data_IF_597931739225
#
_entry.id   IF_597931739225
#
_cell.length_a   1.000
_cell.length_b   1.000
_cell.length_c   1.000
_cell.angle_alpha   90.00
_cell.angle_beta   90.00
_cell.angle_gamma   90.00
#
_symmetry.space_group_name_H-M   'P 1'
#
loop_
_entity.id
_entity.type
_entity.pdbx_description
1 polymer ?
#
# COMPACT_ATOMS: atom_id res chain seq x y z
N UNK A 1 -50.19 14.57 54.71
CA UNK A 1 -49.05 14.74 54.40
C UNK A 1 -47.80 13.76 53.55
N UNK A 2 -47.97 13.57 52.49
CA UNK A 2 -46.96 12.86 51.77
C UNK A 2 -45.60 13.61 51.39
N UNK A 3 -44.45 13.17 51.91
CA UNK A 3 -42.57 13.88 51.28
C UNK A 3 -42.43 13.01 50.26
N UNK A 4 -42.72 13.22 48.79
CA UNK A 4 -41.98 12.78 48.30
C UNK A 4 -40.53 13.06 47.93
N UNK A 5 -39.54 12.02 47.67
CA UNK A 5 -38.18 12.41 47.86
C UNK A 5 -37.74 12.11 46.41
N UNK A 6 -37.34 13.16 45.67
CA UNK A 6 -36.67 13.56 44.34
C UNK A 6 -35.32 12.77 44.78
N UNK A 7 -34.89 11.92 44.25
CA UNK A 7 -33.24 11.01 44.21
C UNK A 7 -33.23 11.94 42.83
N UNK A 8 -31.87 12.78 42.69
CA UNK A 8 -30.96 13.33 41.40
C UNK A 8 -30.29 12.54 40.95
N UNK A 9 -30.35 11.43 40.20
CA UNK A 9 -29.85 10.35 39.82
C UNK A 9 -28.46 11.29 38.60
N UNK A 10 -27.07 11.00 39.15
CA UNK A 10 -25.68 11.69 38.61
C UNK A 10 -25.39 10.93 37.50
N UNK A 11 -25.81 10.87 36.41
CA UNK A 11 -25.58 10.40 35.34
C UNK A 11 -23.73 11.11 34.60
N UNK A 12 -23.06 9.94 35.21
CA UNK A 12 -21.10 10.60 35.22
C UNK A 12 -20.97 9.83 33.89
N UNK A 13 -21.03 10.83 32.91
CA UNK A 13 -20.39 11.03 31.40
C UNK A 13 -18.58 10.14 31.64
N UNK A 14 -18.32 9.24 31.89
CA UNK A 14 -17.28 8.67 31.08
C UNK A 14 -16.59 9.08 29.98
N UNK A 15 -16.50 10.61 29.79
CA UNK A 15 -15.25 10.38 28.61
C UNK A 15 -14.22 10.00 28.41
N UNK A 16 -14.26 8.63 27.61
CA UNK A 16 -13.16 8.31 27.35
C UNK A 16 -12.04 8.85 26.11
N UNK A 17 -11.42 9.53 27.20
CA UNK A 17 -10.25 10.39 26.31
C UNK A 17 -9.62 9.49 25.78
N UNK A 18 -9.24 8.77 24.68
CA UNK A 18 -8.00 7.96 23.93
C UNK A 18 -7.04 8.98 23.96
N UNK A 19 -6.64 8.74 24.87
CA UNK A 19 -4.92 8.94 25.23
C UNK A 19 -3.89 8.96 23.90
N UNK A 20 -3.73 10.03 23.19
CA UNK A 20 -3.17 10.23 22.08
C UNK A 20 -1.61 9.86 22.56
N UNK A 21 -0.76 8.63 22.04
CA UNK A 21 0.14 8.08 23.00
C UNK A 21 1.35 9.25 22.35
N UNK A 22 2.05 9.90 23.18
CA UNK A 22 2.79 11.03 22.99
C UNK A 22 4.10 10.47 22.03
N UNK A 23 4.51 11.22 21.44
CA UNK A 23 5.77 10.41 20.24
C UNK A 23 6.81 10.93 21.61
N UNK A 24 7.69 10.04 21.74
CA UNK A 24 8.78 9.94 22.05
C UNK A 24 10.12 10.70 21.96
N UNK A 25 10.88 11.26 21.83
CA UNK A 25 12.14 12.02 21.39
C UNK A 25 12.87 11.13 20.54
N UNK A 26 12.78 9.51 20.42
CA UNK A 26 13.27 8.56 20.07
C UNK A 26 13.07 8.38 18.68
N UNK A 27 11.72 8.11 18.93
CA UNK A 27 10.96 7.90 17.48
C UNK A 27 10.80 8.88 16.47
N UNK A 28 10.81 10.46 17.26
CA UNK A 28 11.05 11.62 16.31
C UNK A 28 12.04 11.51 15.72
N UNK A 29 13.48 11.32 16.52
CA UNK A 29 14.86 11.21 15.96
C UNK A 29 14.46 10.55 14.43
N UNK A 30 14.08 9.11 14.74
CA UNK A 30 14.08 7.71 14.18
C UNK A 30 13.38 8.33 13.03
N UNK A 31 12.17 8.91 12.60
CA UNK A 31 11.13 9.23 11.56
C UNK A 31 11.18 10.44 11.08
N UNK A 32 12.30 11.53 11.82
CA UNK A 32 12.56 12.81 10.99
C UNK A 32 13.79 13.33 11.32
N UNK A 33 15.18 12.51 11.13
CA UNK A 33 16.69 12.67 11.44
C UNK A 33 16.82 14.21 11.19
N UNK A 34 15.84 14.57 10.16
CA UNK A 34 16.75 15.94 9.49
C UNK A 34 15.83 17.00 9.95
N UNK A 35 14.90 17.00 11.13
CA UNK A 35 14.00 17.87 11.07
C UNK A 35 12.71 17.86 10.21
N UNK A 36 12.84 16.84 9.13
CA UNK A 36 11.62 16.88 8.16
C UNK A 36 10.92 15.31 8.32
N UNK A 37 9.84 14.88 7.67
CA UNK A 37 9.89 13.59 7.17
C UNK A 37 9.75 13.79 6.21
N UNK A 38 10.94 12.69 5.89
CA UNK A 38 11.18 12.15 4.21
C UNK A 38 10.11 10.88 3.97
N UNK A 39 9.06 11.40 2.84
CA UNK A 39 8.38 10.08 2.57
C UNK A 39 8.24 9.86 1.39
N UNK A 40 8.74 8.47 0.91
CA UNK A 40 8.53 7.73 -0.16
C UNK A 40 7.40 7.67 -0.77
N UNK A 41 7.15 8.00 -1.96
CA UNK A 41 5.76 8.03 -2.80
C UNK A 41 5.97 7.15 -3.88
N UNK A 42 5.24 6.23 -3.65
CA UNK A 42 5.41 4.62 -4.71
C UNK A 42 4.29 5.27 -5.99
N UNK A 43 4.26 6.06 -7.28
CA UNK A 43 3.40 6.32 -8.41
C UNK A 43 3.44 4.64 -9.02
N UNK A 44 4.58 3.95 -9.02
CA UNK A 44 4.29 2.54 -9.50
C UNK A 44 2.68 1.80 -8.83
N UNK A 45 2.21 2.42 -7.94
CA UNK A 45 1.04 1.59 -7.22
C UNK A 45 -0.34 2.89 -7.27
N UNK A 46 -0.72 3.33 -8.28
CA UNK A 46 -1.70 4.63 -8.62
C UNK A 46 -2.99 4.16 -8.45
N UNK A 47 -3.16 3.22 -7.47
CA UNK A 47 -4.39 2.90 -6.37
C UNK A 47 -4.23 3.35 -5.08
N UNK A 48 -3.39 3.99 -4.95
CA UNK A 48 -2.74 4.58 -2.94
C UNK A 48 -1.91 5.94 -3.41
N UNK A 49 -1.51 6.47 -4.54
CA UNK A 49 -0.77 7.27 -4.74
C UNK A 49 -0.90 7.98 -6.00
N UNK A 50 -0.64 9.11 -6.57
CA UNK A 50 -0.72 9.52 -7.83
C UNK A 50 0.20 11.06 -8.00
N UNK A 51 0.40 11.59 -9.31
CA UNK A 51 0.75 12.86 -9.72
C UNK A 51 -0.34 13.77 -9.63
N UNK A 52 -0.11 14.78 -9.45
CA UNK A 52 -0.72 15.57 -9.59
C UNK A 52 -0.75 16.22 -10.65
N UNK A 53 -2.01 16.58 -11.54
CA UNK A 53 -1.90 16.60 -13.01
C UNK A 53 -1.07 17.91 -13.46
N UNK A 54 -1.60 19.07 -12.22
CA UNK A 54 -0.96 20.51 -12.52
C UNK A 54 0.66 20.77 -11.99
N UNK A 55 1.15 19.56 -11.82
CA UNK A 55 2.77 19.61 -11.19
C UNK A 55 2.54 20.30 -9.81
N UNK A 56 1.59 20.01 -8.84
CA UNK A 56 1.68 19.96 -7.22
C UNK A 56 2.17 18.74 -7.11
N UNK A 57 1.79 18.86 -5.53
CA UNK A 57 2.09 18.00 -4.44
C UNK A 57 1.85 16.20 -5.21
N UNK A 58 1.91 15.62 -4.50
CA UNK A 58 1.59 13.61 -4.88
C UNK A 58 0.05 14.01 -4.17
N UNK A 59 -1.09 13.21 -4.59
CA UNK A 59 -2.28 13.09 -4.01
C UNK A 59 -2.38 11.29 -3.68
N UNK A 60 -2.98 10.84 -2.71
CA UNK A 60 -3.51 9.50 -2.48
C UNK A 60 -3.19 8.92 -1.05
N UNK A 61 -3.72 7.97 -0.57
CA UNK A 61 -4.20 7.75 0.47
C UNK A 61 -2.50 7.49 1.70
N UNK A 62 -1.62 6.91 0.30
CA UNK A 62 -0.14 7.63 1.16
C UNK A 62 0.71 8.80 1.31
N UNK A 63 -0.32 9.45 0.92
CA UNK A 63 0.47 10.97 0.72
C UNK A 63 -0.69 11.37 2.25
N UNK A 64 -1.69 11.27 2.35
CA UNK A 64 -2.58 11.50 3.61
C UNK A 64 -2.00 11.05 4.75
N UNK A 65 -1.86 9.68 4.81
CA UNK A 65 -1.20 9.71 6.20
C UNK A 65 0.69 9.91 6.22
N UNK A 66 1.36 10.43 5.74
CA UNK A 66 2.25 11.03 5.29
C UNK A 66 2.16 12.39 6.06
N UNK A 67 1.15 13.10 5.51
CA UNK A 67 1.11 14.97 6.20
C UNK A 67 0.41 14.48 7.86
N UNK A 68 -0.43 13.47 8.08
CA UNK A 68 -0.91 12.99 9.13
C UNK A 68 0.23 13.02 10.04
N UNK A 69 1.30 12.13 9.81
CA UNK A 69 2.22 11.32 10.54
C UNK A 69 3.57 12.53 10.74
N UNK A 70 3.29 13.72 9.56
CA UNK A 70 4.07 15.02 10.06
C UNK A 70 3.82 15.81 10.71
N UNK A 71 2.62 16.21 10.78
CA UNK A 71 1.57 17.39 11.88
C UNK A 71 2.16 16.20 12.64
N UNK A 72 1.89 15.07 12.93
CA UNK A 72 1.54 14.32 14.74
C UNK A 72 3.34 14.82 14.90
N UNK A 73 4.23 14.47 14.31
CA UNK A 73 5.38 14.74 14.39
C UNK A 73 6.26 15.90 14.78
N UNK A 74 5.23 16.84 14.83
CA UNK A 74 5.25 18.48 14.59
C UNK A 74 6.78 19.04 13.81
N UNK A 75 6.42 18.26 12.10
CA UNK A 75 7.73 18.47 10.93
C UNK A 75 7.29 18.83 9.88
N UNK A 76 7.32 19.65 9.14
CA UNK A 76 7.01 19.36 7.54
C UNK A 76 7.50 17.96 6.77
N UNK A 77 6.88 17.80 5.85
CA UNK A 77 6.79 16.46 5.31
C UNK A 77 7.65 17.12 4.17
N UNK A 78 8.60 15.81 3.36
CA UNK A 78 8.90 16.27 2.39
C UNK A 78 8.80 14.84 1.08
N UNK A 79 7.82 15.12 -0.07
CA UNK A 79 7.76 13.68 -0.56
C UNK A 79 8.85 13.44 -1.46
N UNK A 80 9.54 12.55 -1.80
CA UNK A 80 10.69 11.94 -2.04
C UNK A 80 9.89 10.47 -2.77
N UNK A 81 9.30 11.38 -4.38
CA UNK A 81 8.82 10.43 -5.37
C UNK A 81 9.42 9.06 -6.31
N UNK A 82 8.73 8.24 -6.53
CA UNK A 82 9.25 7.29 -7.44
C UNK A 82 8.34 6.53 -8.34
N UNK A 83 8.33 5.76 -9.72
CA UNK A 83 7.60 5.69 -10.16
C UNK A 83 7.56 3.80 -10.13
N UNK A 84 8.34 3.29 -9.46
CA UNK A 84 8.50 2.05 -9.40
C UNK A 84 8.70 1.31 -7.57
N UNK A 85 7.91 0.57 -7.22
CA UNK A 85 8.49 -0.03 -5.47
C UNK A 85 9.88 -0.48 -5.60
N UNK A 86 10.27 -1.19 -6.34
CA UNK A 86 11.76 -1.42 -6.91
C UNK A 86 12.65 -0.41 -6.24
N UNK A 87 12.55 1.02 -7.24
CA UNK A 87 13.24 2.14 -6.96
C UNK A 87 13.44 2.68 -5.38
N UNK A 88 12.24 2.60 -5.23
CA UNK A 88 11.82 2.85 -3.21
C UNK A 88 12.44 2.05 -2.41
N UNK A 89 12.82 0.61 -2.54
CA UNK A 89 13.65 -0.30 -1.84
C UNK A 89 15.31 0.13 -2.25
N UNK A 90 15.29 -0.09 -2.93
CA UNK A 90 16.89 0.43 -3.58
C UNK A 90 17.27 1.89 -2.86
N UNK A 91 16.60 2.78 -2.81
CA UNK A 91 17.06 3.82 -2.34
C UNK A 91 16.81 4.70 -0.73
N UNK A 92 16.69 2.95 -0.72
CA UNK A 92 16.69 2.89 1.28
C UNK A 92 19.00 2.71 1.34
N UNK A 93 19.33 1.78 0.76
CA UNK A 93 20.51 2.24 0.76
C UNK A 93 21.41 3.83 0.88
N UNK A 94 20.47 4.46 0.09
CA UNK A 94 21.22 5.77 0.31
C UNK A 94 20.93 6.77 1.40
N UNK A 95 19.82 6.04 2.25
CA UNK A 95 19.16 7.02 3.21
C UNK A 95 18.20 8.30 2.93
N UNK A 96 18.01 8.15 1.51
CA UNK A 96 16.53 9.03 1.18
C UNK A 96 15.50 9.66 1.15
N UNK A 97 14.89 8.96 2.28
CA UNK A 97 14.26 8.75 3.09
C UNK A 97 13.77 8.32 4.66
N UNK A 98 12.47 8.33 5.12
CA UNK A 98 12.81 8.10 6.84
C UNK A 98 11.35 7.11 6.76
N UNK A 99 10.29 6.81 6.35
CA UNK A 99 9.04 6.18 5.83
C UNK A 99 8.87 6.07 4.36
N UNK A 100 8.52 4.66 4.16
CA UNK A 100 7.92 3.86 2.53
C UNK A 100 6.52 3.81 3.12
N UNK A 101 5.69 3.49 1.74
CA UNK A 101 4.55 2.93 1.83
C UNK A 101 4.71 1.77 0.60
N UNK A 102 4.64 0.97 1.09
CA UNK A 102 5.21 -0.22 0.06
C UNK A 102 4.12 -2.08 0.73
N UNK A 103 3.88 -2.83 -0.22
CA UNK A 103 3.80 -4.08 0.23
C UNK A 103 4.48 -4.74 0.87
N UNK A 104 4.15 -5.89 2.05
CA UNK A 104 5.05 -6.67 2.59
C UNK A 104 5.46 -7.62 1.63
N UNK A 105 6.84 -7.51 2.27
CA UNK A 105 7.19 -8.91 0.90
C UNK A 105 8.28 -9.22 2.10
N UNK A 106 9.12 -10.66 2.19
CA UNK A 106 9.78 -11.40 3.12
C UNK A 106 11.48 -10.74 2.51
N UNK A 107 11.44 -10.69 0.86
CA UNK A 107 12.65 -10.11 0.65
C UNK A 107 13.05 -8.46 0.76
N UNK A 108 12.07 -7.38 0.90
CA UNK A 108 12.15 -6.29 1.15
C UNK A 108 12.02 -6.17 2.83
N UNK A 109 11.31 -7.28 3.94
CA UNK A 109 11.84 -7.42 5.39
C UNK A 109 13.06 -7.47 6.11
N UNK A 110 13.82 -7.65 5.13
CA UNK A 110 15.65 -7.99 5.01
C UNK A 110 16.08 -6.38 6.01
N UNK A 111 15.29 -5.82 5.23
CA UNK A 111 16.14 -3.84 5.56
C UNK A 111 15.11 -3.17 5.80
N UNK A 112 13.56 -3.36 6.16
CA UNK A 112 12.52 -3.01 6.22
C UNK A 112 12.27 -3.83 7.54
N UNK A 113 11.93 -2.54 8.78
CA UNK A 113 10.47 -2.64 9.93
C UNK A 113 9.52 -2.14 9.28
N UNK A 114 8.44 -3.51 8.98
CA UNK A 114 6.86 -2.96 8.71
C UNK A 114 6.45 -2.88 9.89
N UNK A 115 5.06 -1.69 9.45
CA UNK A 115 3.86 -2.16 10.41
C UNK A 115 3.08 -3.47 10.01
N UNK A 116 1.88 -3.37 10.63
CA UNK A 116 0.98 -4.11 9.89
C UNK A 116 -0.19 -3.59 9.21
N UNK A 117 -0.27 -4.20 7.66
CA UNK A 117 -0.85 -3.59 6.53
C UNK A 117 -2.18 -2.38 6.88
N UNK A 118 -2.20 -1.45 6.13
CA UNK A 118 -3.14 -0.07 6.60
C UNK A 118 -4.60 -0.66 4.88
N UNK A 119 -3.94 -0.85 4.05
CA UNK A 119 -4.97 -1.46 3.03
C UNK A 119 -4.59 -2.60 2.35
N UNK A 120 -5.36 -3.70 1.97
CA UNK A 120 -5.41 -4.46 1.48
C UNK A 120 -5.67 -4.27 0.00
N UNK A 121 -5.23 -4.84 -1.27
CA UNK A 121 -6.04 -4.72 -2.23
C UNK A 121 -5.48 -6.35 -3.24
N UNK A 122 -6.15 -6.46 -4.32
CA UNK A 122 -5.73 -7.97 -5.23
C UNK A 122 -4.65 -7.90 -6.17
N UNK A 123 -3.65 -9.00 -6.39
CA UNK A 123 -3.26 -9.27 -7.33
C UNK A 123 -3.89 -10.04 -8.42
N UNK A 124 -4.17 -9.76 -9.75
CA UNK A 124 -5.07 -10.52 -10.36
C UNK A 124 -4.33 -10.71 -11.82
N UNK A 125 -4.80 -11.95 -12.94
CA UNK A 125 -4.35 -11.98 -14.33
C UNK A 125 -5.05 -11.47 -15.49
N UNK A 126 -4.93 -10.80 -16.77
CA UNK A 126 -5.37 -10.33 -17.53
C UNK A 126 -5.02 -11.33 -18.66
N UNK A 127 -5.83 -11.51 -19.74
CA UNK A 127 -5.25 -12.10 -21.08
C UNK A 127 -6.40 -11.21 -21.89
N UNK A 128 -5.46 -11.99 -23.52
CA UNK A 128 -6.54 -11.60 -24.81
C UNK A 128 -7.46 -12.15 -24.20
N UNK A 129 -9.28 -11.09 -24.96
CA UNK A 129 -10.87 -11.82 -24.62
C UNK A 129 -10.64 -13.17 -25.35
N UNK A 130 -9.91 -13.83 -26.81
CA UNK A 130 -9.77 -15.46 -27.10
C UNK A 130 -8.74 -15.96 -26.44
N UNK A 131 -7.93 -15.42 -25.33
CA UNK A 131 -7.10 -16.73 -24.95
C UNK A 131 -7.65 -17.60 -24.46
N UNK A 132 -6.97 -19.07 -24.83
CA UNK A 132 -7.08 -20.65 -23.81
C UNK A 132 -7.46 -20.20 -22.45
N UNK A 133 -6.79 -19.73 -21.86
CA UNK A 133 -6.32 -19.69 -20.59
C UNK A 133 -7.68 -18.96 -19.73
N UNK A 134 -7.98 -19.83 -19.12
CA UNK A 134 -9.42 -19.64 -18.22
C UNK A 134 -9.60 -18.96 -16.88
N UNK A 135 -8.65 -19.64 -16.29
CA UNK A 135 -8.19 -20.15 -14.56
C UNK A 135 -6.48 -19.49 -14.05
N UNK A 136 -6.77 -19.01 -13.31
CA UNK A 136 -5.42 -18.76 -12.60
C UNK A 136 -4.37 -19.83 -12.79
N UNK A 137 -5.00 -21.24 -12.15
CA UNK A 137 -4.15 -22.09 -12.10
C UNK A 137 -3.74 -22.84 -13.33
N UNK A 138 -4.53 -22.25 -14.45
CA UNK A 138 -3.65 -22.94 -16.05
C UNK A 138 -2.95 -21.56 -16.36
N UNK A 139 -2.17 -20.67 -15.95
CA UNK A 139 -1.07 -19.54 -16.39
C UNK A 139 0.36 -20.46 -16.27
N UNK A 140 0.43 -20.87 -14.87
CA UNK A 140 1.77 -21.94 -14.40
C UNK A 140 2.18 -22.79 -15.62
N UNK A 141 2.32 -22.83 -16.79
CA UNK A 141 2.44 -23.85 -17.82
C UNK A 141 3.51 -23.78 -18.62
N UNK A 142 4.44 -24.19 -19.14
CA UNK A 142 5.49 -24.26 -20.23
C UNK A 142 4.57 -23.27 -21.64
N UNK A 143 5.28 -22.39 -22.01
CA UNK A 143 5.11 -21.67 -23.07
C UNK A 143 4.41 -20.44 -22.77
N UNK A 144 3.93 -20.22 -21.30
CA UNK A 144 3.33 -18.95 -20.82
C UNK A 144 3.84 -17.94 -20.71
N UNK A 145 3.87 -16.89 -21.16
CA UNK A 145 4.89 -15.98 -20.68
C UNK A 145 4.01 -14.89 -19.54
N UNK A 146 4.35 -14.46 -18.58
CA UNK A 146 3.45 -13.42 -17.99
C UNK A 146 4.51 -11.90 -17.88
N UNK A 147 3.75 -11.25 -18.21
CA UNK A 147 4.22 -9.78 -18.21
C UNK A 147 4.18 -9.41 -16.37
N UNK A 148 5.07 -8.18 -15.98
CA UNK A 148 4.91 -7.96 -14.72
C UNK A 148 5.56 -6.69 -14.52
N UNK A 149 5.37 -6.39 -13.49
CA UNK A 149 6.34 -4.99 -12.88
C UNK A 149 7.19 -5.13 -12.08
N UNK A 150 8.74 -4.99 -12.74
CA UNK A 150 9.79 -5.59 -12.31
C UNK A 150 9.99 -4.66 -10.55
N UNK A 151 10.53 -6.06 -9.73
CA UNK A 151 10.32 -5.57 -8.18
C UNK A 151 9.29 -5.31 -7.79
N UNK A 152 7.91 -5.30 -8.18
CA UNK A 152 6.77 -5.15 -7.50
C UNK A 152 6.32 -6.38 -6.86
N UNK A 153 5.43 -6.05 -5.98
CA UNK A 153 4.80 -7.22 -5.25
C UNK A 153 4.53 -8.52 -5.34
N UNK A 154 3.23 -8.35 -6.85
CA UNK A 154 3.16 -9.72 -7.31
C UNK A 154 4.59 -10.26 -8.31
N UNK A 155 5.67 -9.44 -8.94
CA UNK A 155 6.63 -10.15 -9.09
C UNK A 155 7.55 -10.86 -8.28
N UNK A 156 7.49 -10.15 -7.25
CA UNK A 156 8.17 -11.30 -6.04
C UNK A 156 7.82 -12.52 -5.78
N UNK A 157 6.42 -12.03 -5.85
CA UNK A 157 4.98 -13.16 -5.54
C UNK A 157 5.62 -14.39 -6.55
N UNK A 158 5.22 -14.12 -7.80
CA UNK A 158 5.20 -15.15 -9.22
C UNK A 158 6.68 -15.47 -9.21
N UNK A 159 7.84 -14.66 -8.98
CA UNK A 159 8.97 -15.43 -8.84
C UNK A 159 9.50 -16.36 -7.77
N UNK A 160 8.79 -16.52 -6.94
CA UNK A 160 8.85 -17.71 -6.09
C UNK A 160 7.97 -18.63 -6.49
N UNK A 161 6.68 -18.55 -7.14
CA UNK A 161 5.57 -19.38 -6.84
C UNK A 161 5.68 -19.40 -8.18
N UNK A 162 5.55 -19.75 -9.68
CA UNK A 162 5.58 -19.64 -10.60
C UNK A 162 6.92 -21.01 -10.88
N UNK A 163 6.49 -21.99 -11.71
CA UNK A 163 7.62 -23.33 -12.36
C UNK A 163 7.69 -23.26 -13.41
N UNK A 164 6.59 -23.12 -14.21
CA UNK A 164 6.79 -23.36 -15.46
C UNK A 164 6.80 -22.12 -16.90
N UNK A 165 5.69 -21.30 -16.20
CA UNK A 165 5.27 -20.34 -16.84
C UNK A 165 6.57 -19.08 -16.84
N UNK A 166 6.98 -17.97 -17.70
CA UNK A 166 8.21 -17.49 -18.18
C UNK A 166 7.75 -16.21 -17.50
N UNK A 167 8.52 -15.07 -16.27
CA UNK A 167 8.27 -13.77 -16.07
C UNK A 167 8.84 -12.88 -17.01
N UNK A 168 8.04 -12.18 -17.31
CA UNK A 168 8.87 -11.02 -18.79
C UNK A 168 8.46 -9.76 -17.47
N UNK A 169 9.53 -8.63 -17.97
CA UNK A 169 9.42 -7.80 -16.68
C UNK A 169 9.61 -6.75 -17.90
N UNK A 170 8.40 -5.91 -17.31
CA UNK A 170 8.27 -4.16 -17.27
C UNK A 170 9.16 -3.43 -16.42
N UNK A 171 9.09 -2.08 -17.07
CA UNK A 171 10.04 -1.54 -15.79
C UNK A 171 9.27 -0.78 -14.37
N UNK A 172 8.17 -0.81 -14.75
CA UNK A 172 7.10 0.06 -14.04
C UNK A 172 5.83 -0.41 -14.14
N UNK A 173 5.11 -0.80 -13.33
CA UNK A 173 3.69 -1.67 -13.45
C UNK A 173 2.56 -0.59 -14.07
N UNK A 174 2.50 0.29 -14.45
CA UNK A 174 1.72 1.45 -15.16
C UNK A 174 1.90 0.88 -16.40
N UNK A 175 3.46 0.34 -17.13
CA UNK A 175 4.33 0.14 -18.31
C UNK A 175 3.24 -1.47 -18.65
N UNK A 176 3.54 -2.35 -17.51
CA UNK A 176 2.86 -3.92 -17.90
C UNK A 176 1.97 -4.17 -18.97
N UNK A 177 0.92 -3.54 -19.34
CA UNK A 177 0.00 -3.83 -19.81
C UNK A 177 0.18 -3.54 -21.47
N UNK A 178 0.48 -2.40 -21.24
CA UNK A 178 0.97 -1.90 -23.30
C UNK A 178 2.18 -2.88 -23.45
N UNK A 179 3.33 -2.99 -22.56
CA UNK A 179 4.43 -4.35 -23.08
C UNK A 179 3.57 -5.65 -23.33
N UNK A 180 2.71 -5.93 -22.61
CA UNK A 180 1.92 -7.23 -22.78
C UNK A 180 1.32 -7.15 -24.53
N UNK A 181 0.48 -6.19 -24.57
CA UNK A 181 0.18 -6.17 -25.80
C UNK A 181 1.38 -6.09 -26.91
N UNK A 182 1.91 -5.01 -26.86
CA UNK A 182 3.48 -4.72 -27.93
C UNK A 182 3.78 -6.37 -28.46
N UNK A 183 3.77 -6.73 -27.01
CA UNK A 183 4.79 -7.83 -27.61
C UNK A 183 4.05 -9.53 -27.32
N UNK A 184 2.69 -9.35 -27.54
CA UNK A 184 2.01 -10.24 -28.16
C UNK A 184 1.82 -11.51 -26.86
N UNK A 185 2.36 -10.80 -25.24
CA UNK A 185 2.45 -12.11 -24.22
C UNK A 185 1.24 -12.77 -23.99
N UNK A 186 0.77 -13.96 -23.00
CA UNK A 186 -0.15 -14.70 -23.01
C UNK A 186 -0.77 -14.18 -21.99
N UNK A 187 0.06 -13.55 -20.48
CA UNK A 187 -0.90 -13.13 -19.49
C UNK A 187 0.17 -11.98 -19.45
N UNK A 188 -0.84 -10.97 -18.39
CA UNK A 188 -0.43 -9.78 -17.71
C UNK A 188 -0.66 -10.10 -16.16
N UNK A 189 0.23 -9.75 -15.25
CA UNK A 189 -0.16 -9.85 -13.97
C UNK A 189 0.11 -8.36 -13.35
N UNK A 190 -0.43 -8.19 -12.65
CA UNK A 190 -0.95 -6.55 -11.86
C UNK A 190 -2.02 -6.39 -10.71
N UNK A 191 -2.02 -5.42 -10.46
CA UNK A 191 -3.23 -4.85 -9.17
C UNK A 191 -4.10 -5.10 -9.86
N UNK A 192 -5.72 -5.79 -9.50
CA UNK A 192 -6.67 -6.21 -10.09
C UNK A 192 -7.29 -4.44 -10.61
N UNK A 193 -7.61 -3.51 -9.96
CA UNK A 193 -7.89 -2.26 -9.78
C UNK A 193 -7.07 -1.68 -11.29
N UNK A 194 -5.56 -1.69 -11.52
CA UNK A 194 -5.08 -0.94 -12.87
C UNK A 194 -5.36 -1.94 -13.59
N UNK A 195 -5.62 -3.31 -13.90
CA UNK A 195 -5.68 -4.44 -14.98
C UNK A 195 -7.08 -4.01 -15.44
N UNK A 196 -7.80 -3.86 -14.69
CA UNK A 196 -9.14 -3.27 -14.55
C UNK A 196 -9.69 -1.91 -15.32
N UNK A 197 -8.47 -1.09 -15.22
CA UNK A 197 -8.71 0.54 -15.95
C UNK A 197 -8.17 -0.08 -16.99
N UNK A 198 -6.93 -0.63 -17.68
CA UNK A 198 -6.42 -1.07 -18.24
C UNK A 198 -7.37 -2.08 -19.56
N UNK A 199 -8.21 -3.00 -18.96
CA UNK A 199 -9.20 -3.44 -20.27
C UNK A 199 -9.73 -2.58 -20.85
N UNK A 200 -10.51 -1.26 -19.86
CA UNK A 200 -11.39 -0.65 -20.14
C UNK A 200 -10.88 0.14 -21.37
N UNK A 201 -9.38 0.49 -21.24
CA UNK A 201 -8.78 1.49 -22.09
C UNK A 201 -8.48 1.18 -23.46
N UNK A 202 -7.94 -0.43 -23.19
CA UNK A 202 -7.49 -1.43 -24.41
C UNK A 202 -8.65 -2.82 -24.38
N UNK A 203 -9.26 -2.76 -25.34
CA UNK A 203 -10.19 -3.31 -26.01
C UNK A 203 -9.83 -5.02 -26.51
N UNK A 204 -10.40 -6.07 -25.97
CA UNK A 204 -9.73 -7.29 -26.46
C UNK A 204 -9.32 -8.09 -25.46
N UNK A 205 -9.25 -7.29 -23.79
CA UNK A 205 -8.79 -7.78 -23.05
C UNK A 205 -9.97 -8.14 -22.07
N UNK A 206 -9.76 -9.26 -21.21
CA UNK A 206 -10.56 -9.97 -19.86
C UNK A 206 -9.29 -10.11 -18.99
N UNK A 207 -10.28 -9.95 -17.42
CA UNK A 207 -9.54 -10.56 -16.22
C UNK A 207 -9.64 -11.89 -16.31
N UNK A 208 -9.19 -12.78 -15.73
CA UNK A 208 -9.42 -14.01 -15.23
C UNK A 208 -9.79 -13.94 -13.60
N UNK A 209 -11.05 -14.51 -13.56
CA UNK A 209 -11.94 -14.81 -12.03
C UNK A 209 -10.60 -15.06 -11.23
N UNK A 210 -11.63 -14.34 -10.00
CA UNK A 210 -10.50 -14.21 -8.43
C UNK A 210 -9.14 -13.35 -8.71
N UNK A 211 -8.16 -14.02 -7.66
CA UNK A 211 -7.00 -13.29 -7.59
C UNK A 211 -6.44 -14.60 -7.21
N UNK A 212 -5.23 -14.51 -8.49
CA UNK A 212 -3.67 -15.22 -7.51
C UNK A 212 -2.91 -14.57 -5.97
N UNK A 213 -2.79 -13.57 -5.67
CA UNK A 213 -2.72 -13.17 -4.45
C UNK A 213 -3.12 -11.78 -3.35
N UNK A 214 -3.03 -11.84 -2.41
CA UNK A 214 -3.25 -10.66 -1.65
C UNK A 214 -2.47 -9.82 -1.53
N UNK A 215 -2.18 -9.01 -1.40
CA UNK A 215 -1.21 -7.74 -1.64
C UNK A 215 -1.60 -6.83 -0.10
N UNK A 216 -0.75 -7.06 0.70
CA UNK A 216 -0.69 -6.27 2.22
C UNK A 216 0.02 -4.86 1.96
N UNK A 217 -0.03 -3.90 1.73
CA UNK A 217 0.01 -2.25 1.45
C UNK A 217 0.28 -2.09 2.84
N UNK A 218 2.09 -1.49 3.57
CA UNK A 218 2.14 -1.38 4.87
C UNK A 218 3.08 -0.33 4.69
N UNK A 219 3.18 0.33 6.04
CA UNK A 219 4.12 1.51 6.07
C UNK A 219 5.66 0.59 7.20
N UNK A 220 6.42 1.21 5.94
CA UNK A 220 8.33 0.60 6.18
C UNK A 220 9.22 2.10 6.71
N UNK A 221 9.80 1.45 7.90
CA UNK A 221 11.31 2.54 8.37
C UNK A 221 12.42 1.28 8.13
N UNK A 222 13.21 2.17 7.78
CA UNK A 222 14.81 1.80 7.99
C UNK A 222 15.22 0.47 9.76
N UNK A 223 15.69 -0.71 9.27
CA UNK A 223 15.13 -1.98 10.20
C UNK A 223 16.20 -1.35 11.35
N UNK A 224 17.23 -0.34 11.15
CA UNK A 224 17.53 0.30 12.64
C UNK A 224 17.27 1.17 13.17
N UNK A 225 15.51 1.81 12.92
CA UNK A 225 14.97 2.87 13.35
C UNK A 225 13.85 1.92 14.68
N UNK A 226 14.23 1.44 15.74
CA UNK A 226 13.26 0.56 16.64
C UNK A 226 12.51 1.29 17.01
N UNK A 227 12.54 2.53 17.62
CA UNK A 227 11.56 3.67 17.86
C UNK A 227 10.65 4.37 16.98
N UNK A 228 10.76 4.56 16.15
CA UNK A 228 9.88 5.00 14.96
C UNK A 228 9.52 3.99 14.44
N UNK A 229 10.10 2.54 14.12
CA UNK A 229 9.09 1.21 13.98
C UNK A 229 7.95 0.99 14.69
N UNK A 230 8.27 1.26 15.96
CA UNK A 230 7.45 0.99 16.75
C UNK A 230 6.18 1.82 16.94
N UNK A 231 6.44 3.18 16.77
CA UNK A 231 5.59 4.04 16.91
C UNK A 231 4.49 4.16 15.28
N UNK A 232 4.94 3.56 14.58
CA UNK A 232 4.47 3.35 13.36
C UNK A 232 3.48 2.49 13.23
N UNK A 233 3.99 1.24 13.95
CA UNK A 233 2.97 0.52 14.16
C UNK A 233 1.67 0.99 14.63
N UNK A 234 2.01 1.41 16.07
CA UNK A 234 0.69 1.98 17.00
C UNK A 234 -0.03 3.16 15.46
N UNK A 235 0.99 3.94 15.31
CA UNK A 235 0.03 4.92 14.13
C UNK A 235 -1.09 4.15 13.13
N UNK A 236 -0.64 3.18 12.87
CA UNK A 236 -1.10 2.55 11.71
C UNK A 236 -2.33 1.90 12.56
N UNK A 237 -2.51 0.93 13.34
CA UNK A 237 -4.05 0.74 14.02
C UNK A 237 -4.52 1.94 14.42
N UNK A 238 -4.13 2.97 14.90
CA UNK A 238 -5.22 4.49 15.13
C UNK A 238 -5.95 4.68 14.12
N UNK A 239 -4.92 4.88 12.77
CA UNK A 239 -5.28 5.10 11.42
C UNK A 239 -6.63 4.69 10.74
N UNK A 240 -6.63 3.17 11.01
CA UNK A 240 -7.31 1.99 10.69
C UNK A 240 -8.56 2.07 11.58
N UNK A 241 -8.33 2.58 13.10
CA UNK A 241 -9.63 2.34 14.51
C UNK A 241 -10.10 3.58 13.95
N UNK A 242 -9.61 4.75 14.16
CA UNK A 242 -10.53 5.95 13.39
C UNK A 242 -10.95 6.29 12.50
N UNK A 243 -10.79 5.43 11.54
CA UNK A 243 -11.57 5.45 9.82
C UNK A 243 -10.92 6.49 9.10
N UNK A 244 -9.64 6.68 9.54
CA UNK A 244 -8.92 7.95 8.70
C UNK A 244 -8.30 7.10 7.09
N UNK A 245 -7.83 5.84 7.02
CA UNK A 245 -7.41 4.97 6.40
C UNK A 245 -9.21 4.96 5.30
N UNK A 246 -10.20 4.24 6.08
CA UNK A 246 -11.35 4.66 5.26
C UNK A 246 -11.57 5.62 4.26
N UNK A 247 -11.91 6.94 4.67
CA UNK A 247 -12.07 8.29 4.56
C UNK A 247 -11.30 8.95 3.61
N UNK A 248 -9.84 8.60 3.57
CA UNK A 248 -8.64 8.65 2.40
C UNK A 248 -8.93 7.80 1.03
N UNK A 249 -9.16 6.66 1.76
CA UNK A 249 -9.95 5.71 0.28
C UNK A 249 -11.53 6.36 -0.66
N UNK A 250 -12.06 6.86 0.44
CA UNK A 250 -13.30 7.30 0.17
C UNK A 250 -13.00 8.95 -0.89
N UNK A 251 -11.99 9.48 0.11
CA UNK A 251 -11.35 10.80 -0.54
C UNK A 251 -11.10 10.78 -2.47
N UNK A 252 -10.32 9.36 -2.17
CA UNK A 252 -9.22 9.47 -3.62
C UNK A 252 -10.13 8.47 -4.34
N UNK A 253 -11.72 8.30 -4.51
CA UNK A 253 -12.32 7.36 -4.97
C UNK A 253 -11.53 5.90 -5.71
N UNK A 254 -10.58 5.29 -4.32
CA UNK A 254 -10.50 3.99 -4.51
C UNK A 254 -11.25 3.29 -4.14
N UNK A 255 -11.53 2.44 -5.85
CA UNK A 255 -12.59 1.02 -5.46
C UNK A 255 -11.83 -0.44 -5.77
N UNK A 256 -12.10 -1.41 -4.79
CA UNK A 256 -11.77 -2.61 -4.72
C UNK A 256 -10.17 -2.65 -3.85
N UNK A 257 -10.39 -1.57 -3.18
CA UNK A 257 -9.13 -1.94 -1.70
C UNK A 257 -10.18 -1.66 -0.47
N UNK A 258 -9.23 -2.39 0.59
CA UNK A 258 -10.31 -2.61 1.55
C UNK A 258 -9.11 -1.94 2.53
N UNK A 259 -9.67 -1.34 3.88
CA UNK A 259 -8.95 -1.14 4.98
C UNK A 259 -8.58 -2.31 5.87
N UNK A 260 -7.07 -2.39 5.79
CA UNK A 260 -6.93 -4.02 6.58
C UNK A 260 -7.43 -4.20 7.73
N UNK A 261 -7.38 -5.73 8.19
CA UNK A 261 -7.90 -5.62 9.40
C UNK A 261 -6.99 -5.21 10.85
N UNK A 262 -7.36 -5.00 11.95
CA UNK A 262 -7.02 -4.72 13.21
C UNK A 262 -5.44 -5.67 13.32
N UNK A 263 -4.64 -5.42 13.54
CA UNK A 263 -3.72 -6.59 13.64
C UNK A 263 -3.74 -7.01 15.35
N UNK A 264 -3.45 -8.43 15.81
CA UNK A 264 -3.75 -9.33 16.31
C UNK A 264 -3.03 -8.59 18.08
N UNK A 265 -3.63 -8.47 18.82
CA UNK A 265 -2.66 -8.12 20.00
C UNK A 265 -1.91 -9.32 20.11
N UNK A 266 -0.46 -8.91 20.35
CA UNK A 266 0.60 -9.52 21.14
C UNK A 266 0.53 -9.58 22.47
#
# INVERSE_FOLDING_TARGET
MIRIAMGLVSLVLLASCATMSQISPAARSDLAPTGKLRAAINFGNPILATKDPSGGEPRGVSVDLSRELARRLGVPVQFVTYDAARKVVEALKSGAWDVAYVAIDPARAVDLSYTAPYVVIEGAYLVPQGSPIRSNAEVDRDGVRVAVGAGSAYDLFLSRNLKHAKIVRAPTSPAVVDMFVAQKLEVAAGVKQQLEADARRLPGLRLLEGRFMVINQAMGTPRSRDAGAKYLREFVEEMKASGFVAQALERHRVEGASVAPRAPVE
#
